data_IF_506269980736
#
_entry.id   IF_506269980736
#
_cell.length_a   1.000
_cell.length_b   1.000
_cell.length_c   1.000
_cell.angle_alpha   90.00
_cell.angle_beta   90.00
_cell.angle_gamma   90.00
#
_symmetry.space_group_name_H-M   'P 1'
#
loop_
_entity.id
_entity.type
_entity.pdbx_description
1 polymer ?
#
# COMPACT_ATOMS: atom_id res chain seq x y z
N UNK A 1 -5.30 5.44 -7.39
CA UNK A 1 -4.79 4.23 -6.64
C UNK A 1 -3.49 4.54 -6.51
N UNK A 2 -3.55 3.81 -4.85
CA UNK A 2 -2.03 3.91 -4.03
C UNK A 2 -1.18 2.43 -4.02
N UNK A 3 0.01 2.90 -4.50
CA UNK A 3 1.01 1.88 -4.47
C UNK A 3 1.79 1.53 -2.86
N UNK A 4 1.05 0.47 -2.07
CA UNK A 4 1.96 0.57 -0.45
C UNK A 4 3.42 -0.50 -0.83
N UNK A 5 4.19 0.10 -0.64
CA UNK A 5 5.47 -0.87 -1.00
C UNK A 5 5.68 -1.57 0.66
N UNK A 6 6.00 -2.31 0.49
CA UNK A 6 6.15 -3.70 1.21
C UNK A 6 7.55 -3.78 1.18
N UNK A 7 8.52 -3.01 2.40
CA UNK A 7 9.79 -3.46 2.53
C UNK A 7 10.39 -3.74 3.90
N UNK A 8 8.60 -4.84 4.20
CA UNK A 8 9.24 -5.61 5.60
C UNK A 8 8.89 -5.38 6.54
N UNK A 9 7.63 -4.26 7.07
CA UNK A 9 7.21 -3.45 7.94
C UNK A 9 5.66 -4.27 8.48
N UNK A 10 5.35 -4.44 9.74
CA UNK A 10 4.60 -5.06 10.21
C UNK A 10 3.28 -4.13 10.42
N UNK A 11 2.81 -3.10 9.81
CA UNK A 11 1.97 -1.66 9.89
C UNK A 11 1.42 -1.60 8.69
N UNK A 12 1.55 -2.06 7.45
CA UNK A 12 0.93 -2.21 6.07
C UNK A 12 -1.20 -2.00 5.97
N UNK A 13 -1.42 -2.84 6.74
CA UNK A 13 -2.50 -3.08 6.37
C UNK A 13 -3.09 -2.00 7.34
N UNK A 14 -2.47 -1.18 8.82
CA UNK A 14 -2.98 -0.03 8.94
C UNK A 14 -3.28 1.35 8.44
N UNK A 15 -1.96 1.03 7.34
CA UNK A 15 -2.17 2.50 6.49
C UNK A 15 -2.83 2.07 5.03
N UNK A 16 -2.96 0.55 5.04
CA UNK A 16 -4.04 0.35 3.71
C UNK A 16 -5.64 0.61 4.15
N UNK A 17 -5.69 0.78 5.32
CA UNK A 17 -7.00 1.10 5.91
C UNK A 17 -7.55 2.58 5.72
N UNK A 18 -6.51 3.48 5.92
CA UNK A 18 -6.21 4.68 6.43
C UNK A 18 -6.34 5.47 5.15
N UNK A 19 -5.80 4.57 3.99
CA UNK A 19 -6.02 5.32 2.47
C UNK A 19 -7.57 5.12 1.71
N UNK A 20 -7.92 3.60 2.45
CA UNK A 20 -9.08 3.41 1.74
C UNK A 20 -10.53 3.99 2.61
N UNK A 21 -10.40 4.45 3.97
CA UNK A 21 -10.77 5.65 4.68
C UNK A 21 -11.08 7.12 4.25
N UNK A 22 -10.14 7.65 3.05
CA UNK A 22 -10.02 8.51 2.18
C UNK A 22 -10.80 8.07 0.67
N UNK A 23 -11.12 6.62 0.98
CA UNK A 23 -11.64 6.43 -0.99
C UNK A 23 -10.84 6.03 -1.53
N UNK A 24 -9.67 6.17 -1.36
CA UNK A 24 -7.99 5.86 -2.23
C UNK A 24 -8.49 4.51 -2.29
N UNK A 25 -8.19 3.66 -4.06
CA UNK A 25 -7.84 2.60 -3.64
C UNK A 25 -6.57 2.21 -3.42
N UNK A 26 -6.69 0.64 -3.06
CA UNK A 26 -4.89 0.59 -2.65
C UNK A 26 -4.57 -1.21 -2.93
N UNK A 27 -3.17 -1.02 -3.36
CA UNK A 27 -2.35 -2.15 -3.62
C UNK A 27 -0.93 -2.16 -2.86
N UNK A 28 -0.83 -3.47 -2.15
CA UNK A 28 0.55 -3.29 -1.59
C UNK A 28 1.11 -4.29 -1.99
N UNK A 29 2.57 -4.12 -2.33
CA UNK A 29 3.24 -5.15 -3.46
C UNK A 29 4.73 -4.70 -2.79
N UNK A 30 5.52 -5.92 -2.48
CA UNK A 30 7.16 -6.04 -2.60
C UNK A 30 8.15 -6.03 -3.71
N UNK A 31 7.38 -6.29 -4.82
CA UNK A 31 7.66 -5.94 -6.08
C UNK A 31 8.03 -4.71 -6.73
N UNK A 32 9.58 -4.33 -6.82
CA UNK A 32 9.52 -2.92 -6.74
C UNK A 32 9.58 -2.58 -8.75
N UNK A 33 8.94 -3.14 -9.69
CA UNK A 33 9.02 -3.02 -11.26
C UNK A 33 7.19 -2.82 -10.96
N UNK A 34 6.31 -2.69 -9.93
CA UNK A 34 5.08 -2.71 -10.21
C UNK A 34 4.94 -0.38 -10.12
N UNK A 35 6.02 -0.04 -9.77
CA UNK A 35 5.66 1.41 -9.57
C UNK A 35 6.55 1.66 -10.91
N UNK A 36 7.38 1.54 -11.30
CA UNK A 36 7.79 1.63 -12.99
C UNK A 36 6.62 2.05 -14.29
#
# INVERSE_FOLDING_TARGET
>A
MVTIVDYGSGNLRSVQKAFERLGAETRITSDPDVVG
#
